data_IF_114286448937
#
_entry.id   IF_114286448937
#
_cell.length_a   1.000
_cell.length_b   1.000
_cell.length_c   1.000
_cell.angle_alpha   90.00
_cell.angle_beta   90.00
_cell.angle_gamma   90.00
#
_symmetry.space_group_name_H-M   'P 1'
#
loop_
_entity.id
_entity.type
_entity.pdbx_description
1 polymer ?
#
# COMPACT_ATOMS: atom_id res chain seq x y z
N UNK A 1 -32.76 35.81 -12.32
CA UNK A 1 -31.19 35.73 -11.50
C UNK A 1 -30.97 34.64 -10.53
N UNK A 2 -29.92 33.27 -10.85
CA UNK A 2 -28.67 33.90 -11.35
C UNK A 2 -28.55 32.53 -12.71
N UNK A 3 -27.76 33.04 -13.24
CA UNK A 3 -27.28 32.43 -14.90
C UNK A 3 -26.15 31.28 -14.16
N UNK A 4 -26.43 29.97 -14.38
CA UNK A 4 -24.99 29.00 -14.59
C UNK A 4 -24.57 29.24 -16.14
N UNK A 5 -23.21 29.76 -15.85
CA UNK A 5 -22.65 29.83 -17.59
C UNK A 5 -22.11 27.70 -17.69
N UNK A 6 -22.92 27.59 -18.94
CA UNK A 6 -22.28 26.98 -19.58
C UNK A 6 -20.65 26.86 -20.31
N UNK A 7 -20.26 26.17 -19.14
CA UNK A 7 -18.86 25.38 -20.03
C UNK A 7 -19.23 24.48 -20.83
N UNK A 8 -18.61 24.43 -22.48
CA UNK A 8 -18.67 23.74 -23.22
C UNK A 8 -18.56 22.38 -23.05
N UNK A 9 -18.48 21.38 -23.71
CA UNK A 9 -18.03 19.96 -23.37
C UNK A 9 -16.92 20.25 -24.45
N UNK A 10 -15.67 20.15 -23.93
CA UNK A 10 -14.41 20.44 -24.66
C UNK A 10 -14.46 19.57 -25.42
N UNK A 11 -13.96 20.13 -26.47
CA UNK A 11 -13.57 18.59 -27.92
C UNK A 11 -13.14 17.36 -27.55
N UNK A 12 -12.58 17.30 -26.44
CA UNK A 12 -12.24 15.75 -25.84
C UNK A 12 -13.43 14.92 -25.56
N UNK A 13 -14.75 15.37 -24.64
CA UNK A 13 -15.03 14.70 -24.36
C UNK A 13 -15.99 14.20 -25.88
N UNK A 14 -16.23 14.98 -26.78
CA UNK A 14 -16.76 13.99 -27.97
C UNK A 14 -16.04 13.09 -28.92
N UNK A 15 -14.52 13.36 -28.62
CA UNK A 15 -13.74 12.33 -29.28
C UNK A 15 -13.54 11.25 -28.60
N UNK A 16 -13.77 10.89 -26.95
CA UNK A 16 -13.91 9.70 -26.51
C UNK A 16 -14.81 8.87 -26.70
N UNK A 17 -16.28 9.86 -27.01
CA UNK A 17 -17.77 8.92 -27.21
C UNK A 17 -17.35 7.97 -28.54
N UNK A 18 -17.07 9.33 -29.49
CA UNK A 18 -16.77 8.66 -31.20
C UNK A 18 -16.00 7.51 -30.73
N UNK A 19 -14.53 7.47 -30.25
CA UNK A 19 -14.03 6.34 -30.45
C UNK A 19 -14.37 5.30 -29.26
N UNK A 20 -14.94 5.21 -28.64
CA UNK A 20 -16.12 3.81 -27.99
C UNK A 20 -17.27 3.78 -28.62
N UNK A 21 -17.71 4.13 -29.58
CA UNK A 21 -18.76 3.92 -30.20
C UNK A 21 -17.84 3.12 -31.72
N UNK A 22 -16.80 3.59 -32.11
CA UNK A 22 -16.17 3.25 -33.30
C UNK A 22 -15.26 1.63 -33.02
N UNK A 23 -15.34 1.60 -32.02
CA UNK A 23 -14.28 0.03 -31.41
C UNK A 23 -15.09 -0.50 -31.49
N UNK A 24 -16.25 -1.14 -31.14
CA UNK A 24 -17.25 -2.16 -31.49
C UNK A 24 -17.74 -2.68 -32.94
N UNK A 25 -16.82 -2.07 -33.73
CA UNK A 25 -16.94 -2.89 -35.36
C UNK A 25 -16.06 -2.58 -36.10
N UNK A 26 -14.85 -2.64 -35.65
CA UNK A 26 -13.62 -2.21 -36.24
C UNK A 26 -13.05 -3.83 -35.88
N UNK A 27 -12.74 -5.15 -36.68
CA UNK A 27 -11.84 -6.54 -36.12
C UNK A 27 -10.29 -5.83 -35.63
N UNK A 28 -10.11 -6.53 -34.25
CA UNK A 28 -8.75 -5.60 -33.96
C UNK A 28 -7.55 -6.32 -34.93
N UNK A 29 -7.51 -4.75 -35.86
CA UNK A 29 -6.36 -4.94 -36.58
C UNK A 29 -5.08 -4.40 -35.20
N UNK A 30 -4.29 -4.88 -35.44
CA UNK A 30 -2.91 -4.56 -34.59
C UNK A 30 -2.89 -3.21 -34.49
N UNK A 31 -3.69 -2.61 -33.05
CA UNK A 31 -3.05 -0.89 -33.19
C UNK A 31 -1.47 -0.74 -33.01
N UNK A 32 -1.59 0.02 -34.79
CA UNK A 32 -0.33 0.32 -34.90
C UNK A 32 -0.28 1.31 -33.78
N UNK A 33 1.11 1.85 -33.28
CA UNK A 33 1.93 2.98 -32.25
C UNK A 33 1.50 3.94 -33.47
N UNK A 34 0.87 4.74 -33.81
CA UNK A 34 0.94 5.66 -34.48
C UNK A 34 1.83 6.51 -33.84
N UNK A 35 3.43 6.80 -33.77
CA UNK A 35 3.86 7.84 -33.27
C UNK A 35 4.13 9.10 -34.14
N UNK A 36 2.90 10.24 -33.81
CA UNK A 36 2.75 11.24 -34.67
C UNK A 36 4.37 12.13 -34.51
N UNK A 37 5.01 12.47 -35.27
CA UNK A 37 6.17 13.23 -35.16
C UNK A 37 6.06 14.79 -34.73
N UNK A 38 5.94 15.07 -33.34
CA UNK A 38 5.84 15.47 -32.68
C UNK A 38 7.31 16.86 -32.69
N UNK A 39 7.42 17.60 -33.50
CA UNK A 39 8.68 18.85 -33.20
C UNK A 39 8.19 19.95 -32.50
N UNK A 40 8.15 20.46 -31.24
CA UNK A 40 8.10 21.17 -30.57
C UNK A 40 8.84 22.27 -31.28
N UNK A 41 8.19 23.48 -31.24
CA UNK A 41 9.48 24.43 -30.70
C UNK A 41 10.14 24.68 -29.39
N UNK A 42 11.57 24.81 -29.07
CA UNK A 42 11.84 25.00 -27.59
C UNK A 42 11.38 25.57 -26.83
N UNK A 43 10.25 26.43 -27.23
CA UNK A 43 9.31 27.30 -26.22
C UNK A 43 8.33 26.58 -25.73
N UNK A 44 7.57 25.57 -26.86
CA UNK A 44 6.36 24.53 -26.58
C UNK A 44 6.86 23.42 -25.88
N UNK A 45 8.02 23.26 -26.08
CA UNK A 45 8.54 21.92 -25.25
C UNK A 45 8.91 22.38 -23.94
N UNK A 46 9.31 23.98 -23.64
CA UNK A 46 9.20 24.23 -22.04
C UNK A 46 7.85 24.36 -21.30
N UNK A 47 7.31 24.96 -22.21
CA UNK A 47 5.77 25.45 -21.69
C UNK A 47 5.24 24.21 -21.20
N UNK A 48 5.50 23.04 -22.12
CA UNK A 48 4.75 21.80 -21.79
C UNK A 48 5.16 21.02 -20.78
N UNK A 49 6.56 21.18 -20.81
CA UNK A 49 7.28 20.42 -19.90
C UNK A 49 6.82 20.82 -18.58
N UNK A 50 7.27 22.10 -18.24
CA UNK A 50 6.76 23.26 -16.95
C UNK A 50 5.14 22.60 -16.40
N UNK A 51 4.45 22.48 -17.97
CA UNK A 51 2.90 21.98 -17.00
C UNK A 51 2.94 20.06 -16.09
N UNK A 52 4.05 19.70 -17.44
CA UNK A 52 3.66 18.29 -16.61
C UNK A 52 4.54 18.27 -15.01
N UNK A 53 5.85 19.16 -15.17
CA UNK A 53 6.49 18.91 -13.72
C UNK A 53 5.36 19.56 -12.64
N UNK A 54 4.31 20.16 -13.26
CA UNK A 54 3.64 21.06 -12.07
C UNK A 54 2.19 19.88 -11.80
N UNK A 55 2.02 19.20 -12.80
CA UNK A 55 0.90 18.05 -12.60
C UNK A 55 1.95 16.63 -11.87
N UNK A 56 3.26 16.64 -12.08
CA UNK A 56 3.84 15.36 -11.10
C UNK A 56 3.88 16.08 -10.14
N UNK A 57 4.31 17.28 -9.81
CA UNK A 57 3.86 18.15 -8.01
C UNK A 57 3.38 17.91 -7.58
N UNK A 58 1.48 18.19 -8.15
CA UNK A 58 0.02 18.13 -7.52
C UNK A 58 -0.03 16.55 -7.26
N UNK A 59 0.08 15.35 -7.94
CA UNK A 59 0.25 14.67 -7.74
C UNK A 59 0.41 13.90 -6.35
N UNK A 60 2.33 14.46 -6.29
CA UNK A 60 3.18 13.97 -4.83
C UNK A 60 2.40 14.91 -3.87
N UNK A 61 1.72 16.27 -4.06
CA UNK A 61 0.95 16.53 -2.91
C UNK A 61 -0.13 15.74 -2.46
N UNK A 62 -1.70 15.14 -3.23
CA UNK A 62 -2.18 14.44 -3.15
C UNK A 62 -1.42 13.37 -2.58
N UNK A 63 -0.44 12.44 -2.89
CA UNK A 63 -0.19 11.34 -3.08
C UNK A 63 0.16 11.73 -0.84
N UNK A 64 1.03 12.77 -0.76
CA UNK A 64 1.44 12.71 0.70
C UNK A 64 0.26 13.13 1.77
N UNK A 65 -0.58 13.74 1.13
CA UNK A 65 -1.69 14.18 1.67
C UNK A 65 -2.72 12.87 2.43
N UNK A 66 -2.54 11.66 1.10
CA UNK A 66 -3.26 10.46 1.65
C UNK A 66 -2.53 9.63 2.04
N UNK A 67 -1.32 9.77 2.34
CA UNK A 67 -0.35 9.16 3.54
C UNK A 67 -0.89 9.65 4.67
N UNK A 68 -0.67 10.80 4.74
CA UNK A 68 -0.48 11.78 5.82
C UNK A 68 -1.78 11.36 6.67
N UNK A 69 -3.09 11.56 6.04
CA UNK A 69 -4.22 12.05 6.80
C UNK A 69 -5.40 10.73 6.15
N UNK A 70 -5.38 10.30 5.09
CA UNK A 70 -6.20 9.39 4.80
C UNK A 70 -5.75 8.11 4.86
N UNK A 71 -4.88 7.43 4.84
CA UNK A 71 -4.55 6.07 4.77
C UNK A 71 -2.90 6.06 5.82
N UNK A 72 -2.79 6.69 6.81
CA UNK A 72 -1.85 6.70 7.59
C UNK A 72 -1.03 5.37 7.82
N UNK A 73 0.02 5.10 7.67
CA UNK A 73 1.13 4.35 8.43
C UNK A 73 0.92 3.42 9.71
N UNK A 74 0.91 4.71 10.61
CA UNK A 74 1.41 5.01 12.07
C UNK A 74 2.41 5.28 12.53
N UNK A 75 3.75 5.58 11.99
CA UNK A 75 4.97 6.08 12.57
C UNK A 75 5.04 7.55 13.40
N UNK A 76 3.74 8.60 13.46
CA UNK A 76 4.29 9.94 13.75
C UNK A 76 3.30 10.43 14.49
N UNK A 77 1.94 10.38 14.28
CA UNK A 77 0.93 11.49 15.57
C UNK A 77 0.37 10.54 16.03
N UNK A 78 -0.14 11.01 17.16
CA UNK A 78 -0.36 10.40 18.69
C UNK A 78 -2.07 10.42 19.00
N UNK A 79 -3.04 10.90 17.71
CA UNK A 79 -4.07 11.43 17.89
C UNK A 79 -5.24 10.06 17.44
N UNK A 80 -5.82 9.63 19.01
CA UNK A 80 -6.34 8.11 18.67
C UNK A 80 -7.36 7.92 17.41
N UNK A 81 -7.64 9.40 16.64
CA UNK A 81 -8.09 9.28 15.71
C UNK A 81 -7.91 8.42 14.36
N UNK A 82 -6.54 8.99 14.68
CA UNK A 82 -5.49 9.05 13.36
C UNK A 82 -4.87 7.47 13.36
N UNK A 83 -4.64 6.55 14.46
CA UNK A 83 -4.08 5.90 14.44
C UNK A 83 -5.16 5.10 14.40
N UNK A 84 -6.47 4.76 15.28
CA UNK A 84 -7.33 3.76 14.83
C UNK A 84 -7.12 3.55 12.99
N UNK A 85 -7.29 4.78 12.08
CA UNK A 85 -7.33 4.91 10.71
C UNK A 85 -5.81 4.09 9.97
N UNK A 86 -4.71 4.08 10.84
CA UNK A 86 -3.48 3.39 10.35
C UNK A 86 -3.62 2.07 9.97
N UNK A 87 -2.51 1.76 9.06
CA UNK A 87 -1.96 0.11 9.09
C UNK A 87 -1.27 -0.37 10.46
N UNK A 88 -1.04 0.52 11.24
CA UNK A 88 -0.46 -0.33 12.24
C UNK A 88 -1.72 -0.91 13.41
N UNK A 89 -3.03 -0.18 13.51
CA UNK A 89 -3.78 -0.39 14.34
C UNK A 89 -4.01 -2.18 13.72
N UNK A 90 -4.65 -2.23 12.98
CA UNK A 90 -4.74 -3.96 12.53
C UNK A 90 -4.05 -4.58 12.46
N UNK A 91 -2.79 -3.93 12.48
CA UNK A 91 -1.47 -5.19 12.00
C UNK A 91 -0.91 -4.96 13.58
N UNK A 92 -0.81 -4.65 14.55
CA UNK A 92 -0.19 -4.54 16.13
C UNK A 92 -1.02 -5.72 16.43
N UNK A 93 -2.61 -5.81 16.49
CA UNK A 93 -3.75 -6.29 16.92
C UNK A 93 -3.19 -7.76 16.25
N UNK A 94 -3.28 -7.82 15.40
CA UNK A 94 -2.71 -9.27 14.77
C UNK A 94 -1.45 -10.26 15.30
N UNK A 95 -0.24 -8.54 15.64
CA UNK A 95 0.77 -9.35 16.35
C UNK A 95 0.54 -9.57 17.75
N UNK A 96 -0.25 -8.97 18.25
CA UNK A 96 -0.42 -9.52 19.63
C UNK A 96 -0.89 -10.90 19.87
N UNK A 97 -1.76 -10.98 18.99
CA UNK A 97 -2.75 -12.14 18.74
C UNK A 97 -1.60 -13.33 18.10
N UNK A 98 -0.97 -12.85 17.65
CA UNK A 98 0.38 -14.35 16.93
C UNK A 98 0.87 -14.59 18.32
N UNK A 99 1.46 -13.92 18.77
CA UNK A 99 2.22 -14.07 20.10
C UNK A 99 1.71 -14.75 21.18
N UNK A 100 -0.01 -14.52 21.72
CA UNK A 100 -0.78 -15.26 22.32
C UNK A 100 -1.04 -16.45 21.85
N UNK A 101 -1.13 -16.71 20.62
CA UNK A 101 -1.33 -17.68 20.33
C UNK A 101 -0.66 -18.83 19.96
N UNK A 102 1.11 -18.40 19.79
CA UNK A 102 2.36 -19.16 19.79
C UNK A 102 2.49 -19.54 21.00
N UNK A 103 2.20 -18.43 21.91
CA UNK A 103 2.61 -19.05 23.52
C UNK A 103 1.81 -20.77 23.74
N UNK A 104 0.13 -20.19 23.61
CA UNK A 104 -0.59 -21.21 23.38
C UNK A 104 -0.18 -22.45 22.96
N UNK A 105 0.12 -22.69 21.85
CA UNK A 105 0.63 -24.02 21.13
C UNK A 105 1.56 -24.31 21.47
N UNK A 106 2.96 -23.35 21.91
CA UNK A 106 3.94 -23.97 23.11
C UNK A 106 4.07 -24.55 23.88
N UNK A 107 3.01 -24.28 24.72
CA UNK A 107 2.88 -24.34 25.98
C UNK A 107 1.96 -26.21 25.37
N UNK A 108 1.06 -26.11 25.14
CA UNK A 108 0.86 -27.50 24.97
C UNK A 108 2.15 -29.10 24.67
N UNK A 109 3.18 -27.98 23.76
CA UNK A 109 4.38 -29.40 23.22
C UNK A 109 4.89 -29.59 24.35
N UNK A 110 4.99 -28.23 25.24
CA UNK A 110 6.03 -28.49 26.06
C UNK A 110 5.78 -29.43 27.56
N UNK A 111 4.28 -29.31 27.71
CA UNK A 111 3.44 -30.36 28.62
C UNK A 111 3.79 -31.81 27.94
N UNK A 112 4.58 -32.83 28.42
CA UNK A 112 4.62 -34.07 28.33
C UNK A 112 3.20 -34.61 27.92
N UNK A 113 2.48 -35.39 26.73
CA UNK A 113 1.53 -35.64 26.75
C UNK A 113 1.50 -36.72 25.80
N UNK A 114 1.04 -38.31 26.57
CA UNK A 114 1.27 -39.50 26.39
C UNK A 114 -0.04 -39.42 25.61
N UNK A 115 0.04 -39.21 24.32
CA UNK A 115 -1.29 -40.09 23.75
C UNK A 115 -1.72 -41.39 23.93
N UNK A 116 -2.52 -41.77 24.58
CA UNK A 116 -3.12 -43.47 24.55
C UNK A 116 -4.67 -43.34 23.82
N UNK A 117 -4.78 -43.31 22.47
CA UNK A 117 -6.13 -43.60 22.41
C UNK A 117 -6.89 -42.42 21.75
N UNK A 118 -6.20 -41.68 21.50
CA UNK A 118 -7.32 -40.01 20.49
C UNK A 118 -8.08 -39.19 21.81
N UNK A 119 -7.74 -39.96 23.08
CA UNK A 119 -8.68 -39.02 24.10
C UNK A 119 -7.55 -38.31 25.17
N UNK A 120 -7.15 -36.88 25.20
CA UNK A 120 -6.63 -36.25 26.25
C UNK A 120 -7.12 -37.27 28.05
N UNK A 121 -6.26 -38.11 28.32
CA UNK A 121 -6.66 -38.32 29.10
C UNK A 121 -6.05 -37.71 30.39
N UNK A 122 -7.04 -37.21 31.58
CA UNK A 122 -7.02 -36.71 32.81
C UNK A 122 -5.48 -36.46 33.00
N UNK A 123 -5.16 -35.47 32.94
CA UNK A 123 -3.94 -35.06 33.63
C UNK A 123 -3.79 -34.68 35.21
N UNK A 124 -3.13 -36.15 35.24
CA UNK A 124 -2.82 -36.06 36.82
C UNK A 124 -1.37 -35.92 37.02
N UNK A 125 -0.69 -35.87 36.28
CA UNK A 125 1.09 -35.63 36.13
C UNK A 125 1.87 -34.63 35.39
N UNK A 126 1.29 -33.48 34.89
CA UNK A 126 2.05 -32.78 34.50
C UNK A 126 1.45 -31.51 35.49
N UNK A 127 2.56 -31.05 35.60
CA UNK A 127 2.84 -29.63 36.26
C UNK A 127 1.43 -28.76 36.41
N UNK A 128 1.39 -27.90 37.11
CA UNK A 128 0.48 -27.05 37.11
C UNK A 128 0.36 -25.99 36.22
N UNK A 129 1.19 -25.20 35.73
CA UNK A 129 1.50 -25.06 34.48
C UNK A 129 0.88 -25.35 33.42
N UNK A 130 1.51 -26.96 32.49
CA UNK A 130 1.24 -27.60 31.51
C UNK A 130 -0.43 -27.80 31.60
N UNK A 131 -1.01 -28.15 32.77
CA UNK A 131 -2.64 -28.09 32.91
C UNK A 131 -3.14 -26.73 32.57
N UNK A 132 -2.75 -25.65 33.07
CA UNK A 132 -3.13 -24.25 32.63
C UNK A 132 -3.31 -24.27 30.95
N UNK A 133 -2.12 -24.12 30.16
CA UNK A 133 -1.41 -23.79 29.58
C UNK A 133 -2.64 -25.31 27.95
N UNK A 134 -3.28 -26.56 28.79
CA UNK A 134 -4.13 -26.76 27.90
C UNK A 134 -5.49 -26.68 28.21
N UNK A 135 -5.83 -26.21 29.73
CA UNK A 135 -7.22 -25.27 29.16
C UNK A 135 -7.28 -24.36 28.63
N UNK A 136 -5.98 -23.37 28.54
CA UNK A 136 -6.51 -22.86 28.08
C UNK A 136 -6.35 -23.26 26.35
N UNK A 137 -5.77 -23.91 25.91
CA UNK A 137 -6.13 -24.48 24.08
C UNK A 137 -7.15 -24.82 24.03
N UNK A 138 -7.71 -25.66 25.19
CA UNK A 138 -9.62 -26.39 25.43
C UNK A 138 -10.23 -25.13 24.84
N UNK A 139 -10.03 -23.57 25.76
CA UNK A 139 -11.18 -22.70 25.28
C UNK A 139 -11.12 -22.60 23.75
N UNK A 140 -10.04 -22.66 22.72
CA UNK A 140 -10.60 -22.57 21.93
C UNK A 140 -11.09 -23.29 20.65
N UNK A 141 -12.18 -23.89 21.19
CA UNK A 141 -13.52 -24.88 20.68
C UNK A 141 -12.83 -26.47 19.44
N UNK A 142 -11.66 -26.40 19.90
CA UNK A 142 -10.65 -27.51 19.22
C UNK A 142 -10.97 -29.12 19.72
N UNK A 143 -11.26 -29.89 19.01
CA UNK A 143 -11.55 -31.32 19.79
C UNK A 143 -10.42 -31.88 20.20
N UNK A 144 -9.32 -31.54 19.89
CA UNK A 144 -7.83 -32.10 19.90
C UNK A 144 -6.65 -31.29 19.44
N UNK A 145 -5.44 -31.29 19.82
CA UNK A 145 -4.21 -30.86 19.48
C UNK A 145 -3.63 -30.43 17.98
N UNK A 146 -4.28 -31.81 17.34
CA UNK A 146 -4.20 -31.39 15.91
C UNK A 146 -4.60 -30.34 15.48
N UNK A 147 -5.66 -30.29 15.22
CA UNK A 147 -6.77 -29.30 14.85
C UNK A 147 -6.08 -27.96 15.10
N UNK A 148 -5.84 -27.84 16.63
CA UNK A 148 -5.31 -25.98 17.20
C UNK A 148 -4.01 -26.32 16.16
N UNK A 149 -3.14 -26.99 15.81
CA UNK A 149 -1.89 -26.71 15.37
C UNK A 149 -2.31 -26.65 13.89
N UNK A 150 -3.01 -26.88 13.23
CA UNK A 150 -3.83 -26.90 11.78
C UNK A 150 -4.37 -25.48 11.70
N UNK A 151 -4.89 -24.92 12.54
CA UNK A 151 -5.38 -23.59 12.74
C UNK A 151 -3.94 -22.45 12.72
N UNK A 152 -3.48 -22.97 13.91
CA UNK A 152 -2.38 -21.84 13.99
C UNK A 152 -1.43 -22.02 12.87
N UNK A 153 -0.99 -23.12 12.13
CA UNK A 153 -0.18 -22.69 10.82
C UNK A 153 -0.82 -22.05 9.66
N UNK A 154 -2.21 -22.16 9.43
CA UNK A 154 -2.90 -21.57 8.69
C UNK A 154 -2.91 -19.82 8.85
N UNK A 155 -3.02 -19.56 9.84
CA UNK A 155 -3.02 -18.35 10.72
C UNK A 155 -1.72 -17.48 10.39
N UNK A 156 -0.67 -18.38 11.07
CA UNK A 156 0.80 -17.69 11.00
C UNK A 156 1.49 -18.02 9.31
N UNK A 157 0.64 -18.64 8.60
CA UNK A 157 0.53 -18.20 7.02
C UNK A 157 0.19 -16.90 6.46
N UNK A 158 -0.93 -16.32 7.00
CA UNK A 158 -1.61 -15.07 6.70
C UNK A 158 -0.60 -14.12 7.09
N UNK A 159 -0.88 -14.42 8.85
CA UNK A 159 -0.05 -13.48 9.34
C UNK A 159 1.40 -13.12 8.60
N UNK A 160 2.21 -13.84 8.26
CA UNK A 160 3.68 -13.90 7.93
C UNK A 160 3.38 -12.84 6.99
N UNK A 161 2.55 -13.33 5.70
CA UNK A 161 1.82 -12.60 4.58
C UNK A 161 2.01 -10.60 4.65
N UNK A 162 1.35 -10.75 5.37
CA UNK A 162 0.88 -9.28 5.90
C UNK A 162 1.83 -8.58 6.81
N UNK A 163 2.81 -9.20 7.53
CA UNK A 163 3.47 -8.67 7.91
C UNK A 163 4.63 -7.97 6.93
N UNK A 164 5.35 -9.41 5.87
CA UNK A 164 5.90 -8.97 4.64
C UNK A 164 5.47 -7.86 4.17
N UNK A 165 4.12 -7.53 3.97
CA UNK A 165 3.58 -6.40 3.02
C UNK A 165 3.88 -5.14 4.08
N UNK A 166 3.27 -5.23 5.16
CA UNK A 166 3.41 -3.88 6.20
C UNK A 166 4.86 -3.39 6.05
N UNK A 167 6.08 -4.21 6.19
CA UNK A 167 7.30 -3.48 6.39
C UNK A 167 7.39 -3.04 4.97
N UNK A 168 7.44 -4.14 4.15
CA UNK A 168 7.58 -2.95 2.38
C UNK A 168 6.67 -1.98 2.57
N UNK A 169 6.00 -2.07 2.92
CA UNK A 169 4.85 -0.73 2.69
C UNK A 169 5.16 0.56 3.52
N UNK A 170 6.01 -0.05 5.13
CA UNK A 170 6.66 1.30 5.61
C UNK A 170 7.47 1.94 4.71
N UNK A 171 8.69 1.26 4.28
CA UNK A 171 9.49 1.04 2.73
C UNK A 171 9.51 2.03 1.74
N UNK A 172 8.30 1.53 1.32
CA UNK A 172 7.52 2.65 0.22
C UNK A 172 7.24 3.92 0.41
N UNK A 173 6.61 4.14 1.99
CA UNK A 173 5.77 5.13 2.35
C UNK A 173 6.71 6.27 2.87
N UNK A 174 8.21 5.53 3.22
CA UNK A 174 9.30 6.68 3.41
C UNK A 174 10.07 6.97 2.08
N UNK A 175 9.87 6.00 0.87
CA UNK A 175 10.39 6.35 -0.18
C UNK A 175 9.77 7.74 -1.04
N UNK A 176 8.41 7.75 -0.69
CA UNK A 176 7.19 7.98 -1.23
C UNK A 176 7.38 9.51 -0.88
N UNK A 177 7.49 9.54 0.81
CA UNK A 177 7.22 10.55 1.39
C UNK A 177 8.58 11.70 1.22
N UNK A 178 9.18 11.38 0.77
CA UNK A 178 11.00 11.97 0.13
C UNK A 178 10.66 12.49 -1.21
N UNK A 179 9.26 12.44 -1.98
CA UNK A 179 9.98 12.97 -3.21
C UNK A 179 9.24 14.69 -2.66
N UNK A 180 9.68 15.41 -3.83
CA UNK A 180 9.45 16.70 -3.54
C UNK A 180 7.87 17.12 -4.19
N UNK A 181 7.34 17.85 -3.32
CA UNK A 181 5.52 17.88 -3.91
C UNK A 181 5.82 19.50 -4.07
N UNK A 182 4.82 20.33 -4.90
CA UNK A 182 4.26 21.70 -5.22
C UNK A 182 4.37 22.90 -3.58
N UNK A 183 3.84 22.01 -2.58
CA UNK A 183 3.79 22.49 -1.15
C UNK A 183 4.32 22.29 -0.27
N UNK A 184 5.74 21.55 -0.66
CA UNK A 184 7.04 21.33 0.37
C UNK A 184 7.62 22.85 0.85
N UNK A 185 7.68 22.52 2.27
CA UNK A 185 7.59 24.14 2.95
C UNK A 185 8.81 25.10 2.73
N UNK A 186 9.65 24.82 2.19
CA UNK A 186 10.87 25.68 2.07
C UNK A 186 11.55 26.25 0.95
N UNK A 187 10.73 26.11 -0.59
CA UNK A 187 11.51 26.75 -1.35
C UNK A 187 10.40 27.93 -1.80
N UNK A 188 11.63 28.94 -2.32
CA UNK A 188 10.62 30.64 -1.97
C UNK A 188 10.40 30.57 -3.53
N UNK A 189 10.78 29.76 -4.63
CA UNK A 189 10.29 30.21 -6.11
C UNK A 189 10.06 29.27 -6.58
N UNK A 190 8.80 28.56 -7.10
CA UNK A 190 8.07 27.58 -8.62
C UNK A 190 9.24 27.22 -9.10
N UNK A 191 10.21 28.03 -9.84
CA UNK A 191 10.91 27.28 -10.82
C UNK A 191 11.90 26.16 -10.10
N UNK A 192 12.75 26.53 -8.79
CA UNK A 192 13.33 26.19 -8.01
C UNK A 192 12.57 24.51 -6.98
N UNK A 193 11.43 24.43 -6.96
CA UNK A 193 10.34 23.27 -6.91
C UNK A 193 10.18 22.33 -8.22
N UNK A 194 10.33 22.85 -9.40
CA UNK A 194 9.96 22.20 -10.67
C UNK A 194 11.41 21.70 -10.79
N UNK A 195 12.55 21.92 -10.73
CA UNK A 195 14.18 21.88 -11.35
C UNK A 195 14.17 21.07 -10.44
N UNK A 196 13.46 20.96 -8.65
CA UNK A 196 13.48 19.90 -7.82
C UNK A 196 13.08 18.73 -8.04
N UNK A 197 11.73 18.78 -8.89
CA UNK A 197 10.83 17.61 -8.91
C UNK A 197 11.69 16.95 -10.46
N UNK A 198 12.41 17.62 -11.44
CA UNK A 198 13.07 16.81 -12.08
C UNK A 198 14.36 16.48 -12.02
N UNK A 199 15.01 17.00 -11.21
CA UNK A 199 16.05 15.95 -10.36
C UNK A 199 15.89 15.15 -9.82
N UNK A 200 14.36 15.24 -9.36
CA UNK A 200 14.42 13.65 -8.40
C UNK A 200 13.79 12.30 -9.13
N UNK A 201 13.02 12.69 -10.38
CA UNK A 201 12.66 11.83 -11.26
C UNK A 201 13.89 11.32 -12.19
N UNK A 202 14.73 12.21 -12.25
CA UNK A 202 16.06 11.36 -13.32
C UNK A 202 17.01 11.09 -12.53
N UNK A 203 16.88 10.83 -10.97
CA UNK A 203 17.60 10.63 -10.03
C UNK A 203 18.84 11.08 -9.84
N UNK A 204 19.00 12.19 -10.73
CA UNK A 204 20.13 13.32 -10.36
C UNK A 204 21.41 13.17 -8.98
N UNK A 205 22.27 13.62 -9.31
CA UNK A 205 22.99 13.65 -7.63
C UNK A 205 23.91 15.01 -7.83
N UNK A 206 23.97 15.76 -6.73
CA UNK A 206 25.00 16.39 -6.36
C UNK A 206 26.29 16.28 -6.52
N UNK A 207 27.54 16.16 -7.36
CA UNK A 207 28.98 15.81 -6.72
C UNK A 207 29.36 16.73 -5.84
N UNK A 208 30.56 16.34 -5.26
CA UNK A 208 31.21 17.32 -4.26
C UNK A 208 31.61 18.57 -4.72
N UNK A 209 31.53 19.36 -6.18
CA UNK A 209 31.61 20.91 -6.51
C UNK A 209 30.45 21.25 -6.74
N UNK A 210 29.32 20.86 -6.44
CA UNK A 210 27.77 20.99 -6.81
C UNK A 210 27.05 20.51 -7.79
N UNK A 211 27.93 20.23 -8.88
CA UNK A 211 27.30 19.72 -10.30
C UNK A 211 26.75 18.64 -10.42
N UNK A 212 25.33 18.81 -11.60
CA UNK A 212 24.51 17.84 -11.26
C UNK A 212 24.67 16.70 -12.12
N UNK A 213 24.80 15.76 -11.66
CA UNK A 213 25.54 14.17 -12.74
C UNK A 213 23.61 13.25 -12.66
N UNK A 214 23.80 13.73 -14.11
CA UNK A 214 22.69 12.75 -14.80
C UNK A 214 23.48 11.36 -14.62
N UNK A 215 22.67 10.38 -14.44
CA UNK A 215 23.39 9.14 -14.69
C UNK A 215 22.58 8.27 -15.65
N UNK A 216 23.00 8.22 -16.97
CA UNK A 216 22.24 7.90 -18.32
C UNK A 216 21.18 6.75 -18.21
N UNK A 217 22.12 6.09 -17.08
CA UNK A 217 21.21 4.44 -17.53
C UNK A 217 20.19 4.44 -16.13
N UNK A 218 19.85 5.66 -15.43
CA UNK A 218 18.29 6.02 -14.34
C UNK A 218 17.64 6.95 -15.29
N UNK A 219 17.10 6.90 -16.12
CA UNK A 219 15.90 7.61 -17.10
C UNK A 219 14.63 7.48 -16.24
N UNK A 220 13.64 8.73 -16.30
CA UNK A 220 12.37 8.81 -15.48
C UNK A 220 11.37 7.19 -15.83
N UNK A 221 11.70 6.77 -17.18
CA UNK A 221 11.34 5.31 -17.24
C UNK A 221 11.47 4.16 -16.09
N UNK A 222 12.83 4.77 -15.36
CA UNK A 222 12.84 3.21 -14.26
C UNK A 222 12.15 3.95 -12.96
N UNK A 223 11.83 5.73 -13.23
CA UNK A 223 11.11 5.85 -12.19
C UNK A 223 9.69 5.39 -11.88
N UNK A 224 9.13 5.31 -13.18
CA UNK A 224 7.74 5.02 -13.78
C UNK A 224 7.78 3.16 -13.78
N UNK A 225 9.06 2.85 -13.56
CA UNK A 225 8.85 1.06 -13.22
C UNK A 225 8.80 0.96 -12.12
N UNK A 226 9.48 1.37 -11.01
CA UNK A 226 9.73 1.08 -9.79
C UNK A 226 8.22 1.73 -8.81
N UNK A 227 7.28 2.90 -9.54
CA UNK A 227 5.68 3.02 -8.93
C UNK A 227 5.10 1.66 -9.34
N UNK A 228 5.25 1.71 -10.89
CA UNK A 228 4.86 0.20 -11.30
C UNK A 228 4.45 -1.02 -10.65
N UNK A 229 5.97 -1.24 -9.82
CA UNK A 229 6.35 -2.13 -9.44
C UNK A 229 5.55 -1.99 -7.51
N UNK A 230 5.31 -1.05 -7.67
CA UNK A 230 5.12 -0.42 -6.08
C UNK A 230 3.33 -0.55 -6.42
N UNK A 231 2.82 -0.76 -6.88
CA UNK A 231 1.62 -0.33 -7.23
C UNK A 231 0.95 -1.61 -7.39
N UNK A 232 1.48 -2.44 -8.51
CA UNK A 232 1.34 -4.29 -8.28
C UNK A 232 1.28 -4.73 -7.13
N UNK A 233 2.70 -4.80 -6.30
CA UNK A 233 3.03 -4.67 -4.83
C UNK A 233 1.75 -4.73 -4.11
N UNK A 234 0.95 -3.48 -3.70
CA UNK A 234 0.16 -3.02 -3.19
C UNK A 234 -1.53 -4.07 -3.67
N UNK A 235 -1.55 -3.80 -5.43
CA UNK A 235 -2.84 -4.83 -5.56
C UNK A 235 -2.34 -6.13 -4.86
N UNK A 236 -1.30 -7.11 -4.96
CA UNK A 236 -1.02 -8.25 -4.71
C UNK A 236 -0.98 -8.07 -3.08
N UNK A 237 -0.65 -7.34 -2.42
CA UNK A 237 -1.02 -7.30 -0.88
C UNK A 237 -2.31 -6.96 -0.43
N UNK A 238 -3.08 -6.76 -1.04
CA UNK A 238 -4.55 -6.25 -1.17
C UNK A 238 -5.11 -7.40 -0.93
N UNK A 239 -5.13 -8.02 -2.18
CA UNK A 239 -5.37 -9.80 -2.66
C UNK A 239 -5.34 -10.83 -1.29
N UNK A 240 -4.13 -10.73 -1.36
CA UNK A 240 -3.66 -11.21 0.29
C UNK A 240 -4.11 -10.83 1.48
N UNK A 241 -4.05 -9.95 2.09
CA UNK A 241 -5.53 -9.60 2.97
C UNK A 241 -7.28 -9.87 2.47
N UNK A 242 -7.44 -9.86 1.82
CA UNK A 242 -8.72 -10.35 1.23
C UNK A 242 -8.87 -12.08 1.49
N UNK A 243 -7.81 -12.59 1.15
CA UNK A 243 -8.02 -14.19 1.24
C UNK A 243 -7.88 -14.60 2.32
N UNK A 244 -7.04 -13.69 2.84
CA UNK A 244 -6.66 -13.85 4.88
C UNK A 244 -8.25 -13.38 5.81
N UNK A 245 -9.01 -12.17 5.43
CA UNK A 245 -10.22 -12.24 5.84
C UNK A 245 -10.74 -13.05 5.48
N UNK A 246 -10.85 -13.80 4.15
CA UNK A 246 -12.28 -14.90 3.97
C UNK A 246 -11.40 -16.09 4.81
N UNK A 247 -10.32 -16.56 4.87
CA UNK A 247 -9.84 -18.03 5.51
C UNK A 247 -10.04 -17.41 7.25
N UNK A 248 -9.96 -16.56 7.88
CA UNK A 248 -10.28 -16.34 8.81
C UNK A 248 -11.57 -16.09 9.28
N UNK A 249 -12.46 -15.95 8.50
CA UNK A 249 -14.16 -15.59 8.93
C UNK A 249 -14.57 -17.25 8.84
N UNK A 250 -14.06 -18.12 8.46
CA UNK A 250 -14.07 -19.76 8.12
C UNK A 250 -13.77 -20.37 9.23
N UNK A 251 -12.43 -19.90 9.98
CA UNK A 251 -11.97 -20.84 10.25
C UNK A 251 -11.40 -20.06 12.13
N UNK A 252 -11.59 -18.57 12.21
CA UNK A 252 -11.19 -18.00 13.63
C UNK A 252 -12.59 -16.92 14.10
N UNK A 253 -13.73 -17.36 13.87
CA UNK A 253 -14.61 -16.93 14.33
C UNK A 253 -15.27 -17.26 16.17
N UNK A 254 -14.55 -18.09 16.33
CA UNK A 254 -14.91 -18.88 17.64
C UNK A 254 -14.70 -17.53 18.67
N UNK A 255 -15.43 -17.66 19.49
CA UNK A 255 -15.17 -16.93 20.67
C UNK A 255 -13.90 -16.88 21.40
N UNK A 256 -13.50 -17.68 21.72
CA UNK A 256 -12.45 -18.13 22.49
C UNK A 256 -10.70 -17.57 21.84
N UNK A 257 -10.84 -17.51 20.30
CA UNK A 257 -10.27 -17.16 19.33
C UNK A 257 -10.25 -15.31 19.42
N UNK A 258 -11.27 -15.46 19.56
CA UNK A 258 -11.22 -13.28 18.98
C UNK A 258 -10.80 -13.04 20.24
N UNK A 259 -10.99 -14.04 21.81
CA UNK A 259 -10.60 -13.43 23.11
C UNK A 259 -8.64 -13.07 22.69
N UNK A 260 -8.26 -13.61 21.71
CA UNK A 260 -6.95 -13.36 21.73
C UNK A 260 -6.37 -11.78 20.87
N UNK A 261 -7.04 -11.55 19.70
CA UNK A 261 -7.68 -10.73 19.72
C UNK A 261 -8.00 -9.29 20.62
N UNK A 262 -8.90 -9.79 21.66
CA UNK A 262 -8.91 -8.67 22.51
C UNK A 262 -8.23 -8.41 23.41
N UNK A 263 -8.23 -7.52 24.35
CA UNK A 263 -7.00 -6.76 24.92
C UNK A 263 -5.62 -6.24 24.39
N UNK A 264 -5.63 -6.65 22.91
CA UNK A 264 -4.38 -5.78 22.10
C UNK A 264 -4.60 -3.87 22.72
N UNK A 265 -4.31 -3.66 23.96
CA UNK A 265 -4.80 -2.73 24.62
C UNK A 265 -3.34 -1.63 24.09
N UNK A 266 -3.36 -0.97 23.11
CA UNK A 266 -2.82 -0.55 23.01
C UNK A 266 -2.74 1.27 23.37
N UNK A 267 -2.91 1.47 25.26
CA UNK A 267 -2.84 1.87 25.83
C UNK A 267 -3.74 3.37 25.42
N UNK A 268 -4.96 3.38 24.57
CA UNK A 268 -5.67 4.14 23.68
C UNK A 268 -7.20 3.65 23.03
N UNK A 269 -7.61 2.68 23.79
CA UNK A 269 -8.98 2.32 23.46
C UNK A 269 -9.57 0.99 24.46
N UNK A 270 -10.38 1.60 25.13
CA UNK A 270 -11.56 1.39 25.99
C UNK A 270 -12.44 1.49 25.13
N UNK A 271 -13.18 0.63 24.50
CA UNK A 271 -14.07 1.19 23.31
C UNK A 271 -14.77 -0.70 22.94
N UNK A 272 -15.81 -1.09 23.13
CA UNK A 272 -16.29 -1.83 22.92
C UNK A 272 -16.70 -2.55 21.44
N UNK A 273 -16.01 -2.08 20.62
CA UNK A 273 -16.40 -3.09 19.10
C UNK A 273 -14.96 -4.33 19.23
N UNK A 274 -16.05 -5.11 19.23
CA UNK A 274 -15.53 -6.41 19.41
C UNK A 274 -15.01 -6.42 17.46
N UNK A 275 -13.94 -6.42 17.27
CA UNK A 275 -13.27 -6.82 16.02
C UNK A 275 -13.25 -8.88 15.76
N UNK A 276 -13.64 -8.82 14.49
CA UNK A 276 -13.24 -10.38 14.44
C UNK A 276 -11.75 -9.98 13.69
N UNK A 277 -10.89 -11.19 13.08
CA UNK A 277 -9.86 -11.41 12.43
C UNK A 277 -10.34 -11.03 11.09
N UNK A 278 -11.69 -11.46 10.78
CA UNK A 278 -11.72 -11.25 9.26
C UNK A 278 -11.70 -9.56 8.86
N UNK A 279 -12.31 -8.96 9.97
CA UNK A 279 -12.36 -7.72 10.28
C UNK A 279 -11.00 -6.89 10.05
N UNK A 280 -10.08 -7.15 11.15
CA UNK A 280 -8.85 -6.86 10.61
C UNK A 280 -7.97 -6.89 9.67
N UNK A 281 -8.28 -7.32 9.15
CA UNK A 281 -7.58 -8.11 7.72
C UNK A 281 -7.90 -7.24 6.79
N UNK A 282 -9.27 -7.20 6.88
CA UNK A 282 -10.25 -6.26 5.59
C UNK A 282 -9.72 -4.96 5.87
N UNK A 283 -9.72 -4.51 7.03
CA UNK A 283 -8.93 -3.07 6.90
C UNK A 283 -7.59 -2.75 6.66
N UNK A 284 -6.77 -4.17 6.49
CA UNK A 284 -5.68 -3.94 6.35
C UNK A 284 -5.61 -3.93 4.35
N UNK A 285 -6.85 -4.43 4.05
CA UNK A 285 -6.56 -4.54 2.48
C UNK A 285 -7.60 -3.32 1.92
N UNK A 286 -8.72 -2.76 2.37
CA UNK A 286 -8.49 -1.36 2.20
C UNK A 286 -7.82 -0.34 2.47
N UNK A 287 -6.72 -0.39 3.72
CA UNK A 287 -5.74 0.37 3.48
C UNK A 287 -4.37 0.58 2.17
N UNK A 288 -4.31 -1.02 1.74
CA UNK A 288 -3.46 -1.13 1.00
C UNK A 288 -4.30 -0.50 -0.75
N UNK A 289 -5.28 -0.86 -0.90
CA UNK A 289 -6.39 -0.39 -2.04
C UNK A 289 -6.13 1.76 -1.91
N UNK A 290 -6.11 2.29 -0.67
CA UNK A 290 -6.06 3.59 -0.45
C UNK A 290 -5.52 4.12 -1.05
N UNK A 291 -4.20 4.05 -1.15
CA UNK A 291 -2.73 4.22 -1.60
C UNK A 291 -2.67 3.69 -3.55
N UNK A 292 -3.35 2.98 -4.22
CA UNK A 292 -3.73 2.91 -5.17
C UNK A 292 -3.99 4.01 -6.39
N UNK A 293 -5.00 4.74 -5.90
CA UNK A 293 -5.42 5.91 -7.05
C UNK A 293 -3.89 6.73 -6.85
N UNK A 294 -3.40 7.30 -5.95
CA UNK A 294 -2.60 7.92 -5.76
C UNK A 294 -1.32 7.89 -6.41
N UNK A 295 -0.91 6.67 -6.49
CA UNK A 295 0.17 5.84 -7.05
C UNK A 295 -0.02 6.00 -8.69
N UNK A 296 -1.36 5.50 -9.04
CA UNK A 296 -2.02 5.32 -10.70
C UNK A 296 -1.84 6.86 -11.13
N UNK A 297 -2.17 8.10 -10.47
CA UNK A 297 -2.36 9.28 -10.86
C UNK A 297 -0.92 9.47 -11.08
N UNK A 298 -0.01 9.54 -10.05
CA UNK A 298 1.82 10.14 -10.49
C UNK A 298 1.73 9.41 -11.18
N UNK A 299 1.69 8.07 -11.47
CA UNK A 299 2.16 6.75 -13.03
C UNK A 299 1.89 8.10 -14.43
N UNK A 300 0.67 7.86 -14.25
CA UNK A 300 0.10 8.99 -15.18
C UNK A 300 0.32 9.96 -15.49
N UNK A 301 0.81 10.42 -14.68
CA UNK A 301 1.38 12.67 -14.72
C UNK A 301 2.63 12.47 -15.38
N UNK A 302 3.78 11.26 -14.67
CA UNK A 302 5.38 10.98 -15.49
C UNK A 302 5.12 10.12 -16.45
N UNK A 303 4.22 9.62 -17.06
CA UNK A 303 4.38 8.68 -18.09
C UNK A 303 4.14 9.92 -19.57
N UNK A 304 3.44 10.79 -18.95
CA UNK A 304 2.89 12.22 -20.46
C UNK A 304 4.30 13.21 -19.89
N UNK A 305 5.23 13.01 -19.57
CA UNK A 305 6.82 13.58 -19.44
C UNK A 305 7.18 13.84 -20.85
N UNK A 306 7.64 14.44 -21.51
CA UNK A 306 7.97 14.85 -22.75
C UNK A 306 9.16 13.47 -23.15
N UNK A 307 9.92 13.31 -22.17
CA UNK A 307 11.13 12.55 -22.37
C UNK A 307 12.49 13.75 -22.52
N UNK A 308 13.40 13.43 -23.15
CA UNK A 308 14.87 14.08 -23.98
C UNK A 308 14.28 15.33 -24.45
N UNK A 309 14.77 16.50 -24.56
CA UNK A 309 14.72 17.82 -25.13
C UNK A 309 14.75 17.54 -26.82
N UNK A 310 14.45 17.93 -27.68
CA UNK A 310 14.96 18.19 -29.21
C UNK A 310 16.12 19.03 -29.38
N UNK A 311 16.87 17.84 -30.05
CA UNK A 311 18.36 18.05 -30.08
C UNK A 311 18.45 19.56 -30.75
N UNK A 312 18.82 20.71 -30.11
CA UNK A 312 19.37 21.81 -30.98
C UNK A 312 20.16 21.78 -32.81
N UNK A 313 18.76 21.12 -33.18
CA UNK A 313 19.22 20.91 -35.01
C UNK A 313 20.16 21.97 -34.66
N UNK A 314 21.81 21.73 -35.38
CA UNK A 314 22.60 23.07 -35.81
C UNK A 314 22.25 23.91 -36.68
N UNK A 315 21.86 25.37 -36.09
CA UNK A 315 21.85 26.27 -36.52
C UNK A 315 22.67 26.17 -37.78
N UNK A 316 23.07 25.60 -39.15
CA UNK A 316 23.53 25.98 -40.07
C UNK A 316 23.31 27.57 -41.03
N UNK A 317 23.53 28.36 -40.25
CA UNK A 317 23.44 29.45 -40.77
C UNK A 317 24.54 28.96 -42.13
#
# INVERSE_FOLDING_TARGET
MYSIPRESPGAWGYVRCILLYATFTIPLAAAEILEIPYNPTWRQYVDSESQNLIAIGNAIDSLKDTISNECPIGDSDRTKAKYLRSLFFPYFTLESAEGKFTQAVKGARGGKYSMDDGNIMDIQGAGSQARGELLELQKYSAANLEEVEELYKGFEKYFKLTRDAVVNTIALGRSLSGLPGLTDPQVQQDWDILNNIAQRINFARTDDNGSILLDSDKTPQLFVKKLRDAYVFLENAEIDARKAAQWSLLHMIDPDLLSLIQGADLTYGAGSDTFTYGDLYKMIAEWFSCWQPEIANLIFAMENHLGQAPELGLFHS
#
